data_IF_478954734513
#
_entry.id   IF_478954734513
#
_cell.length_a   1.000
_cell.length_b   1.000
_cell.length_c   1.000
_cell.angle_alpha   90.00
_cell.angle_beta   90.00
_cell.angle_gamma   90.00
#
_symmetry.space_group_name_H-M   'P 1'
#
loop_
_entity.id
_entity.type
_entity.pdbx_description
1 polymer ?
#
# COMPACT_ATOMS: atom_id res chain seq x y z
N UNK A 1 -7.39 3.57 2.73
CA UNK A 1 -7.19 2.30 3.13
C UNK A 1 -8.59 2.10 4.13
N UNK A 2 -9.00 2.77 5.16
CA UNK A 2 -9.82 1.80 5.94
C UNK A 2 -10.93 0.60 4.73
N UNK A 3 -11.56 1.42 3.85
CA UNK A 3 -12.05 0.26 2.49
C UNK A 3 -11.80 -0.70 2.42
N UNK A 4 -10.49 -0.59 2.06
CA UNK A 4 -9.48 -1.78 1.53
C UNK A 4 -8.87 -2.54 2.92
N UNK A 5 -9.05 -2.27 3.92
CA UNK A 5 -8.74 -2.83 5.00
C UNK A 5 -10.14 -4.27 5.01
N UNK A 6 -10.98 -3.69 5.08
CA UNK A 6 -12.24 -4.01 5.27
C UNK A 6 -12.69 -5.16 3.75
N UNK A 7 -12.80 -4.54 2.92
CA UNK A 7 -12.46 -5.76 1.80
C UNK A 7 -11.18 -6.67 1.88
N UNK A 8 -10.44 -6.73 2.17
CA UNK A 8 -9.23 -7.27 2.59
C UNK A 8 -9.50 -8.94 3.20
N UNK A 9 -10.19 -8.05 4.79
CA UNK A 9 -10.65 -8.72 5.74
C UNK A 9 -12.26 -9.78 5.10
N UNK A 10 -12.75 -9.13 4.45
CA UNK A 10 -13.94 -10.26 3.90
C UNK A 10 -13.76 -10.87 2.67
N UNK A 11 -12.43 -10.69 1.95
CA UNK A 11 -12.09 -11.72 0.74
C UNK A 11 -10.72 -12.43 1.22
N UNK A 12 -10.38 -12.38 2.12
CA UNK A 12 -8.94 -13.43 2.77
C UNK A 12 -9.01 -14.62 2.67
N UNK A 13 -10.05 -15.21 2.49
CA UNK A 13 -9.95 -16.66 2.42
C UNK A 13 -10.87 -17.20 0.64
N UNK A 14 -10.49 -16.22 -0.32
CA UNK A 14 -11.12 -16.08 -1.70
C UNK A 14 -9.20 -16.24 -2.22
N UNK A 15 -9.12 -16.58 -3.36
CA UNK A 15 -8.26 -16.31 -3.97
C UNK A 15 -7.76 -15.18 -4.87
N UNK A 16 -7.48 -13.98 -3.69
CA UNK A 16 -7.13 -12.69 -3.80
C UNK A 16 -5.82 -12.27 -2.72
N UNK A 17 -5.60 -11.27 -3.38
CA UNK A 17 -4.48 -10.75 -2.50
C UNK A 17 -4.38 -9.05 -2.13
N UNK A 18 -3.82 -8.62 -1.40
CA UNK A 18 -3.51 -6.84 -1.64
C UNK A 18 -1.91 -6.54 -1.06
N UNK A 19 -1.24 -6.16 -2.16
CA UNK A 19 -0.15 -5.45 -1.53
C UNK A 19 -0.31 -3.90 -2.12
N UNK A 20 -0.23 -2.96 -1.06
CA UNK A 20 -0.04 -1.38 -0.99
C UNK A 20 1.42 -1.88 -1.14
N UNK A 21 1.64 -0.64 -1.98
CA UNK A 21 2.94 0.05 -2.23
C UNK A 21 3.39 1.49 -1.86
N UNK A 22 3.81 2.40 -1.07
CA UNK A 22 3.44 3.42 -1.05
C UNK A 22 4.64 4.19 -1.37
N UNK A 23 4.22 4.89 -2.49
CA UNK A 23 5.50 5.48 -3.73
C UNK A 23 6.16 7.14 -2.93
N UNK A 24 6.79 6.62 -2.11
CA UNK A 24 7.64 7.17 -0.99
C UNK A 24 9.54 7.47 -0.71
N UNK A 25 9.92 7.93 -1.49
CA UNK A 25 11.75 8.33 -1.63
C UNK A 25 12.02 8.28 -0.34
N UNK A 26 11.41 9.08 0.97
CA UNK A 26 12.09 9.31 2.53
C UNK A 26 11.92 7.68 2.88
N UNK A 27 11.01 7.03 2.36
CA UNK A 27 11.42 5.12 3.28
C UNK A 27 10.23 4.70 4.19
N UNK A 28 10.61 3.77 4.93
CA UNK A 28 9.09 3.59 5.31
C UNK A 28 9.21 4.31 7.14
N UNK A 29 10.34 4.87 7.34
CA UNK A 29 10.32 5.27 8.47
C UNK A 29 8.74 6.81 8.78
N UNK A 30 8.76 7.32 7.29
CA UNK A 30 8.01 8.31 7.48
C UNK A 30 6.26 7.78 7.06
N UNK A 31 6.53 6.09 6.03
CA UNK A 31 5.20 5.85 5.82
C UNK A 31 4.52 4.83 6.67
N UNK A 32 5.79 4.63 7.95
CA UNK A 32 4.88 3.59 9.24
C UNK A 32 3.93 4.33 9.68
N UNK A 33 3.73 5.74 10.04
CA UNK A 33 2.41 6.26 11.26
C UNK A 33 0.76 6.24 10.46
N UNK A 34 1.42 6.20 8.96
CA UNK A 34 0.01 6.00 8.06
C UNK A 34 -0.71 4.46 8.03
N UNK A 35 0.34 3.71 7.43
CA UNK A 35 -0.09 2.28 8.00
C UNK A 35 -1.13 2.01 9.30
N UNK A 36 -0.27 2.56 10.40
CA UNK A 36 -0.53 2.12 11.76
C UNK A 36 -1.93 2.75 12.41
N UNK A 37 -1.84 4.40 11.45
CA UNK A 37 -3.57 5.03 11.73
C UNK A 37 -4.63 4.59 11.12
N UNK A 38 -4.31 3.66 9.81
CA UNK A 38 -5.53 2.66 8.66
C UNK A 38 -5.21 1.67 9.29
N UNK A 39 -4.89 0.80 10.80
CA UNK A 39 -5.26 -0.23 11.06
C UNK A 39 -4.56 -1.62 9.54
N UNK A 40 -3.37 -0.99 8.44
CA UNK A 40 -3.68 -1.83 7.77
C UNK A 40 -2.67 -3.56 8.12
N UNK A 41 -3.79 -4.10 8.02
CA UNK A 41 -2.88 -5.64 8.31
C UNK A 41 -2.24 -6.43 6.56
N UNK A 42 -2.67 -6.17 5.41
CA UNK A 42 -2.14 -7.03 4.30
C UNK A 42 -0.89 -6.33 4.12
N UNK A 43 -0.12 -6.89 3.46
CA UNK A 43 1.23 -6.52 3.04
C UNK A 43 1.45 -5.52 2.51
N UNK A 44 2.49 -4.24 2.95
CA UNK A 44 2.85 -3.13 2.45
C UNK A 44 4.67 -3.55 2.17
N UNK A 45 4.81 -2.52 1.07
CA UNK A 45 6.13 -2.41 0.77
C UNK A 45 6.68 -0.75 0.05
N UNK A 46 7.59 -0.17 -0.12
CA UNK A 46 7.57 1.26 -0.19
C UNK A 46 8.57 1.01 -1.65
N UNK A 47 8.39 1.83 -2.19
CA UNK A 47 8.76 2.24 -3.95
C UNK A 47 10.23 3.73 -3.27
N UNK A 48 11.44 2.57 -2.53
CA UNK A 48 12.35 4.16 -2.26
C UNK A 48 12.99 4.85 -3.52
N UNK A 49 13.31 4.07 -4.63
CA UNK A 49 13.25 4.09 -6.47
C UNK A 49 12.68 4.91 -7.13
N UNK A 50 11.22 4.95 -7.00
CA UNK A 50 10.46 5.66 -7.35
C UNK A 50 10.28 5.06 -9.23
N UNK A 51 11.00 3.83 -8.92
CA UNK A 51 11.06 2.79 -9.97
C UNK A 51 9.07 2.28 -11.22
N UNK A 52 8.72 2.79 -9.67
CA UNK A 52 6.99 1.79 -10.14
C UNK A 52 6.51 3.04 -11.07
N UNK A 53 6.16 4.43 -10.58
CA UNK A 53 5.94 5.30 -11.29
C UNK A 53 6.34 5.78 -12.72
N UNK A 54 7.42 5.32 -13.37
CA UNK A 54 8.04 5.60 -14.56
C UNK A 54 7.28 4.20 -15.27
N UNK A 55 7.52 2.59 -14.38
CA UNK A 55 6.93 1.26 -14.86
C UNK A 55 5.56 1.09 -15.28
N UNK A 56 4.72 1.69 -14.52
CA UNK A 56 3.00 1.72 -14.59
C UNK A 56 3.05 2.74 -15.26
N UNK A 57 3.16 3.94 -15.18
CA UNK A 57 2.58 5.45 -15.73
C UNK A 57 1.68 5.91 -15.12
N UNK A 58 1.66 5.90 -13.71
CA UNK A 58 1.08 6.65 -12.93
C UNK A 58 1.45 8.14 -12.89
N UNK A 59 0.04 8.66 -12.44
CA UNK A 59 0.22 10.42 -12.21
C UNK A 59 -0.42 10.78 -11.02
N UNK A 60 -0.87 9.95 -10.37
CA UNK A 60 -1.76 9.92 -8.64
C UNK A 60 -1.70 8.68 -8.18
N UNK A 61 -1.66 8.68 -6.68
CA UNK A 61 -1.66 8.01 -5.60
C UNK A 61 -2.90 7.95 -5.04
N UNK A 62 -3.65 7.05 -5.30
CA UNK A 62 -5.21 6.70 -4.25
C UNK A 62 -4.76 6.33 -2.76
#
# INVERSE_FOLDING_TARGET
MPVWQQFYEAHRNSNFEILSIAMDAQGPKVVRRFIGAAGVTFPAAVDRAQGLWELYGFDVVP
#
